data_IF_320322316463
#
_entry.id   IF_320322316463
#
_cell.length_a   1.000
_cell.length_b   1.000
_cell.length_c   1.000
_cell.angle_alpha   90.00
_cell.angle_beta   90.00
_cell.angle_gamma   90.00
#
_symmetry.space_group_name_H-M   'P 1'
#
loop_
_entity.id
_entity.type
_entity.pdbx_description
1 polymer ?
#
# COMPACT_ATOMS: atom_id res chain seq x y z
N UNK A 1 63.65 -45.30 26.82
CA UNK A 1 63.21 -44.44 27.85
C UNK A 1 62.66 -42.98 26.62
N UNK A 2 61.28 -42.93 26.46
CA UNK A 2 60.20 -42.16 26.24
C UNK A 2 60.52 -40.65 26.49
N UNK A 3 60.44 -39.93 25.68
CA UNK A 3 61.44 -38.06 25.89
C UNK A 3 59.59 -37.52 25.81
N UNK A 4 58.97 -37.39 27.06
CA UNK A 4 58.07 -36.67 27.06
C UNK A 4 57.91 -35.39 26.28
N UNK A 5 57.54 -34.71 25.39
CA UNK A 5 56.81 -33.69 25.22
C UNK A 5 55.81 -33.23 25.59
N UNK A 6 56.14 -32.01 26.57
CA UNK A 6 55.20 -31.26 27.06
C UNK A 6 54.52 -29.83 26.31
N UNK A 7 53.98 -30.33 25.57
CA UNK A 7 52.76 -29.26 25.04
C UNK A 7 52.65 -28.14 26.83
N UNK A 8 53.28 -27.34 25.63
CA UNK A 8 52.54 -25.69 26.26
C UNK A 8 51.61 -25.57 25.72
N UNK A 9 50.46 -25.36 26.30
CA UNK A 9 49.08 -24.96 26.44
C UNK A 9 49.79 -23.04 26.39
N UNK A 10 49.27 -22.76 25.04
CA UNK A 10 48.96 -21.23 24.79
C UNK A 10 47.98 -20.66 25.60
N UNK A 11 47.88 -20.48 26.89
CA UNK A 11 46.19 -19.52 27.53
C UNK A 11 46.41 -18.12 26.61
N UNK A 12 45.44 -18.22 25.47
CA UNK A 12 45.11 -17.19 25.14
C UNK A 12 44.45 -16.21 26.21
N UNK A 13 45.06 -15.17 26.85
CA UNK A 13 44.47 -14.17 27.46
C UNK A 13 42.76 -13.55 26.65
N UNK A 14 42.02 -14.29 27.02
CA UNK A 14 40.80 -13.35 26.67
C UNK A 14 40.98 -11.87 27.72
N UNK A 15 41.01 -11.21 26.73
CA UNK A 15 41.07 -9.62 27.05
C UNK A 15 39.44 -9.22 26.91
N UNK A 16 38.93 -9.33 28.10
CA UNK A 16 37.46 -8.90 29.09
C UNK A 16 37.54 -6.97 28.39
N UNK A 17 36.53 -6.52 28.23
CA UNK A 17 36.21 -5.22 27.74
C UNK A 17 36.04 -4.38 29.08
N UNK A 18 36.62 -3.36 29.29
CA UNK A 18 36.90 -2.50 30.69
C UNK A 18 34.84 -2.01 30.45
N UNK A 19 35.15 -2.00 31.92
CA UNK A 19 33.32 -1.26 31.94
C UNK A 19 33.66 0.54 31.53
N UNK A 20 34.77 0.79 31.19
CA UNK A 20 34.70 2.60 30.50
C UNK A 20 34.11 2.25 28.96
N UNK A 21 35.19 0.95 28.76
CA UNK A 21 34.58 0.71 27.30
C UNK A 21 33.11 0.53 26.62
N UNK A 22 32.50 -0.23 27.28
CA UNK A 22 31.26 -0.14 27.38
C UNK A 22 30.27 0.71 27.57
N UNK A 23 30.70 1.57 28.33
CA UNK A 23 29.81 3.02 28.84
C UNK A 23 30.21 4.18 27.97
N UNK A 24 31.26 3.88 26.95
CA UNK A 24 31.47 4.71 25.83
C UNK A 24 30.70 4.30 24.46
N UNK A 25 30.76 3.09 23.94
CA UNK A 25 30.10 2.54 23.41
C UNK A 25 28.80 2.55 23.70
N UNK A 26 28.07 2.79 25.22
CA UNK A 26 26.60 2.99 25.35
C UNK A 26 25.87 4.30 24.80
N UNK A 27 26.93 5.37 25.41
CA UNK A 27 26.86 6.65 25.01
C UNK A 27 27.04 6.73 23.81
N UNK A 28 28.01 6.30 22.78
CA UNK A 28 27.72 6.60 21.03
C UNK A 28 26.65 5.97 20.81
N UNK A 29 26.34 5.00 20.94
CA UNK A 29 24.78 3.96 20.26
C UNK A 29 23.94 4.75 20.40
N UNK A 30 23.24 5.27 22.15
CA UNK A 30 22.59 5.95 21.91
C UNK A 30 22.17 7.13 21.57
N UNK A 31 23.60 8.18 21.15
CA UNK A 31 23.42 9.20 20.52
C UNK A 31 22.68 8.94 18.89
N UNK A 32 23.48 7.55 18.19
CA UNK A 32 23.21 7.27 17.12
C UNK A 32 21.85 7.01 16.84
N UNK A 33 21.13 6.30 17.83
CA UNK A 33 20.05 5.57 17.69
C UNK A 33 19.00 7.05 18.06
N UNK A 34 19.20 8.10 18.46
CA UNK A 34 18.77 9.33 18.36
C UNK A 34 18.03 9.39 17.57
N UNK A 35 19.40 9.84 16.22
CA UNK A 35 19.29 9.96 15.18
C UNK A 35 18.39 9.66 13.82
N UNK A 36 18.45 8.32 13.84
CA UNK A 36 18.24 7.07 13.03
C UNK A 36 16.85 6.81 13.52
N UNK A 37 16.03 6.71 14.49
CA UNK A 37 14.47 6.60 14.74
C UNK A 37 13.81 7.05 14.17
N UNK A 38 13.75 8.57 13.88
CA UNK A 38 12.63 9.38 13.11
C UNK A 38 13.08 9.53 11.55
N UNK A 39 14.17 9.13 11.50
CA UNK A 39 14.23 8.51 9.70
C UNK A 39 13.60 7.33 8.96
N UNK A 40 13.60 6.31 10.07
CA UNK A 40 13.51 5.18 9.93
C UNK A 40 11.41 5.12 9.82
N UNK A 41 10.87 5.75 10.83
CA UNK A 41 9.18 6.15 10.68
C UNK A 41 8.82 6.57 9.03
N UNK A 42 9.40 7.69 8.71
CA UNK A 42 9.17 8.14 7.31
C UNK A 42 9.38 7.17 6.27
N UNK A 43 10.72 6.50 6.59
CA UNK A 43 11.51 5.51 5.28
C UNK A 43 9.84 4.15 5.11
N UNK A 44 9.25 3.54 6.38
CA UNK A 44 9.20 3.20 6.26
C UNK A 44 7.17 3.23 5.92
N UNK A 45 6.54 4.62 6.15
CA UNK A 45 5.62 5.02 5.78
C UNK A 45 5.52 5.17 4.09
N UNK A 46 6.43 6.05 3.68
CA UNK A 46 7.07 5.91 2.43
C UNK A 46 6.95 4.63 1.41
N UNK A 47 7.40 3.21 2.28
CA UNK A 47 7.50 1.94 1.83
C UNK A 47 6.00 1.69 1.87
N UNK A 48 5.29 1.75 2.62
CA UNK A 48 3.86 1.16 2.82
C UNK A 48 2.93 2.43 2.09
N UNK A 49 3.02 3.10 1.29
CA UNK A 49 2.57 4.23 0.48
C UNK A 49 2.59 3.65 -1.05
N UNK A 50 4.15 3.26 -1.63
CA UNK A 50 4.50 2.78 -2.49
C UNK A 50 3.97 1.42 -2.70
N UNK A 51 4.16 0.41 -1.68
CA UNK A 51 3.14 -0.91 -1.99
C UNK A 51 1.83 -0.91 -2.09
N UNK A 52 0.82 0.29 -1.67
CA UNK A 52 -0.31 0.29 -1.93
C UNK A 52 -0.81 1.14 -3.03
N UNK A 53 -0.03 1.90 -3.98
CA UNK A 53 0.71 2.64 -5.17
C UNK A 53 0.45 1.65 -6.26
N UNK A 54 1.64 0.65 -5.97
CA UNK A 54 1.60 -0.19 -6.64
C UNK A 54 1.17 -1.76 -6.93
N UNK A 55 0.42 -2.10 -5.56
CA UNK A 55 -1.26 -2.83 -5.76
C UNK A 55 -2.78 -2.48 -6.31
N UNK A 56 -2.54 -1.06 -5.99
CA UNK A 56 -3.70 -0.47 -6.72
C UNK A 56 -3.53 -0.41 -8.13
N UNK A 57 -1.97 -0.19 -8.72
CA UNK A 57 -2.12 -0.23 -10.11
C UNK A 57 -1.94 -1.29 -10.62
N UNK A 58 -1.48 -2.45 -9.87
CA UNK A 58 -1.69 -3.92 -10.74
C UNK A 58 -2.73 -4.11 -10.45
N UNK A 59 -4.01 -4.06 -9.71
CA UNK A 59 -5.22 -4.16 -10.08
C UNK A 59 -6.17 -4.09 -10.80
N UNK A 60 -6.12 -2.97 -11.10
CA UNK A 60 -6.56 -1.88 -12.27
C UNK A 60 -6.22 -2.85 -13.65
N UNK A 61 -4.47 -2.90 -13.62
CA UNK A 61 -4.23 -3.64 -14.67
C UNK A 61 -4.34 -5.07 -15.13
N UNK A 62 -4.81 -5.85 -13.91
CA UNK A 62 -5.11 -7.33 -13.74
C UNK A 62 -6.78 -7.48 -14.24
N UNK A 63 -7.36 -6.32 -13.68
CA UNK A 63 -9.00 -6.22 -14.43
C UNK A 63 -8.90 -5.77 -15.53
N UNK A 64 -7.94 -5.22 -16.27
CA UNK A 64 -8.10 -4.38 -17.55
C UNK A 64 -7.85 -6.08 -18.48
N UNK A 65 -6.90 -6.42 -18.11
CA UNK A 65 -6.41 -7.83 -18.61
C UNK A 65 -7.50 -8.92 -18.65
N UNK A 66 -8.27 -9.58 -17.49
CA UNK A 66 -9.23 -10.39 -17.25
C UNK A 66 -10.40 -9.50 -18.16
N UNK A 67 -10.67 -8.30 -18.34
CA UNK A 67 -11.53 -8.09 -18.86
C UNK A 67 -11.88 -8.70 -20.57
N UNK A 68 -10.47 -8.26 -20.63
CA UNK A 68 -10.05 -8.86 -22.41
C UNK A 68 -9.94 -10.35 -22.39
N UNK A 69 -9.52 -10.65 -21.77
CA UNK A 69 -9.38 -12.09 -21.77
C UNK A 69 -10.53 -13.04 -21.77
N UNK A 70 -11.39 -12.39 -21.14
CA UNK A 70 -12.76 -13.24 -20.35
C UNK A 70 -13.80 -12.60 -21.16
N UNK A 71 -13.88 -11.39 -22.32
CA UNK A 71 -14.54 -10.70 -23.23
C UNK A 71 -15.97 -10.42 -21.94
N UNK A 72 -15.67 -10.29 -20.67
CA UNK A 72 -16.58 -9.69 -19.60
C UNK A 72 -16.45 -8.41 -19.01
N UNK A 73 -17.39 -7.71 -18.73
CA UNK A 73 -17.07 -6.52 -17.87
C UNK A 73 -16.27 -6.94 -16.16
N UNK A 74 -15.13 -6.60 -16.34
CA UNK A 74 -14.60 -6.09 -14.76
C UNK A 74 -14.59 -5.23 -14.29
N UNK A 75 -14.15 -5.14 -12.62
CA UNK A 75 -14.12 -3.75 -12.63
C UNK A 75 -13.09 -4.27 -10.76
N UNK A 76 -12.53 -2.94 -10.23
CA UNK A 76 -11.82 -3.03 -9.43
C UNK A 76 -12.41 -2.04 -8.35
N UNK A 77 -13.21 -2.63 -7.22
CA UNK A 77 -13.68 -1.77 -5.77
C UNK A 77 -12.57 -1.78 -4.43
N UNK A 78 -12.73 -0.65 -4.14
CA UNK A 78 -11.56 -0.19 -2.87
C UNK A 78 -12.48 0.64 -1.81
N UNK A 79 -12.70 0.33 -0.72
CA UNK A 79 -13.15 0.75 0.75
C UNK A 79 -12.04 0.65 1.54
N UNK A 80 -12.44 2.17 2.84
CA UNK A 80 -11.98 2.11 3.85
C UNK A 80 -12.81 1.07 4.97
N UNK A 81 -12.52 -0.03 5.34
CA UNK A 81 -12.98 -1.26 6.34
C UNK A 81 -12.24 -1.07 7.58
N UNK A 82 -13.36 -0.44 8.82
CA UNK A 82 -12.44 -0.62 9.87
C UNK A 82 -11.37 0.29 9.86
N UNK A 83 -10.25 -0.26 10.55
CA UNK A 83 -8.69 0.27 10.47
C UNK A 83 -8.00 0.09 8.83
N UNK A 84 -8.56 -0.43 7.95
CA UNK A 84 -7.75 -0.88 7.17
C UNK A 84 -8.55 -0.32 5.97
N UNK A 85 -7.48 0.07 4.31
CA UNK A 85 -7.99 0.07 3.15
C UNK A 85 -7.81 -1.35 2.16
N UNK A 86 -8.91 -1.43 1.41
CA UNK A 86 -9.38 -3.07 0.99
C UNK A 86 -9.50 -2.87 -0.55
N UNK A 87 -9.38 -3.81 -1.17
CA UNK A 87 -9.72 -3.65 -2.70
C UNK A 87 -9.94 -5.22 -3.28
N UNK A 88 -10.57 -5.48 -4.08
CA UNK A 88 -11.32 -6.59 -4.03
C UNK A 88 -11.33 -6.58 -6.20
N UNK A 89 -10.74 -7.37 -6.98
CA UNK A 89 -11.12 -7.46 -8.23
C UNK A 89 -12.00 -8.51 -8.53
N UNK A 90 -12.74 -8.39 -9.54
CA UNK A 90 -14.02 -9.23 -9.71
C UNK A 90 -14.67 -9.12 -11.11
N UNK A 91 -15.88 -9.39 -11.34
CA UNK A 91 -16.27 -9.16 -12.85
C UNK A 91 -17.70 -8.61 -12.09
N UNK A 92 -17.88 -7.32 -13.56
CA UNK A 92 -19.02 -6.52 -12.73
C UNK A 92 -20.44 -7.22 -12.70
N UNK A 93 -20.91 -7.60 -11.08
CA UNK A 93 -22.84 -8.13 -10.98
C UNK A 93 -23.39 -7.69 -11.91
N UNK A 94 -24.28 -8.59 -12.92
CA UNK A 94 -25.11 -7.97 -14.01
C UNK A 94 -26.17 -7.45 -13.34
N UNK A 95 -26.51 -7.92 -12.29
CA UNK A 95 -27.76 -6.85 -11.28
C UNK A 95 -26.84 -5.55 -10.53
N UNK A 96 -27.22 -4.09 -10.34
CA UNK A 96 -26.70 -3.35 -9.90
C UNK A 96 -26.92 -3.72 -7.84
N UNK A 97 -25.92 -4.44 -7.93
CA UNK A 97 -25.79 -5.30 -6.30
C UNK A 97 -26.21 -4.12 -5.55
N UNK A 98 -27.41 -3.98 -5.03
CA UNK A 98 -27.48 -3.41 -3.44
C UNK A 98 -27.55 -4.12 -2.56
N UNK A 99 -27.50 -5.19 -2.94
CA UNK A 99 -27.00 -6.30 -1.67
C UNK A 99 -25.78 -6.33 -0.98
N UNK A 100 -25.96 -6.09 0.25
CA UNK A 100 -24.43 -6.07 1.48
C UNK A 100 -24.06 -7.34 1.08
N UNK A 101 -24.91 -8.66 0.56
CA UNK A 101 -24.26 -10.10 0.95
C UNK A 101 -23.25 -10.52 -0.08
N UNK A 102 -23.64 -9.40 -1.03
CA UNK A 102 -22.39 -9.68 -2.51
C UNK A 102 -21.19 -9.12 -2.05
N UNK A 103 -21.73 -7.74 -1.15
CA UNK A 103 -19.99 -7.09 -1.09
C UNK A 103 -19.38 -8.12 -0.27
N UNK A 104 -19.79 -8.62 0.57
CA UNK A 104 -19.35 -9.12 2.16
C UNK A 104 -18.74 -10.28 1.45
N UNK A 105 -19.09 -10.93 0.59
CA UNK A 105 -18.21 -12.04 0.07
C UNK A 105 -17.73 -12.33 -1.10
N UNK A 106 -17.11 -10.92 -1.14
CA UNK A 106 -15.85 -10.59 -1.94
C UNK A 106 -14.82 -11.16 -1.48
N UNK A 107 -13.92 -11.18 -2.25
CA UNK A 107 -12.08 -11.61 -1.87
C UNK A 107 -11.57 -10.52 -1.87
N UNK A 108 -11.67 -9.58 -0.24
CA UNK A 108 -11.20 -8.34 -0.26
C UNK A 108 -9.40 -8.66 -0.04
N UNK A 109 -9.15 -7.76 -0.48
CA UNK A 109 -7.37 -8.00 -0.10
C UNK A 109 -7.31 -6.60 0.51
N UNK A 110 -6.18 -6.82 1.32
CA UNK A 110 -5.97 -5.52 2.53
C UNK A 110 -4.75 -5.02 2.28
N UNK A 111 -4.49 -3.59 1.97
CA UNK A 111 -3.57 -2.68 1.84
C UNK A 111 -2.48 -3.14 3.20
N UNK A 112 -1.28 -2.33 3.09
CA UNK A 112 -0.97 -1.95 4.36
C UNK A 112 -1.69 -0.88 5.44
N UNK A 113 -1.69 -1.05 6.64
CA UNK A 113 -2.61 -0.80 7.98
C UNK A 113 -2.00 0.54 8.24
N UNK A 114 -0.78 1.02 7.38
CA UNK A 114 -0.34 2.46 7.97
C UNK A 114 -1.14 3.19 6.63
N UNK A 115 -1.66 2.77 5.94
CA UNK A 115 -2.23 3.53 4.71
C UNK A 115 -3.57 3.75 4.77
N UNK A 116 -4.11 4.30 4.35
CA UNK A 116 -5.91 4.76 4.15
C UNK A 116 -6.10 5.16 2.72
N UNK A 117 -7.28 5.01 2.36
CA UNK A 117 -8.26 5.53 1.01
C UNK A 117 -8.67 6.97 1.38
N UNK A 118 -8.06 8.04 0.67
CA UNK A 118 -8.83 9.35 0.76
C UNK A 118 -10.11 9.68 0.21
N UNK A 119 -10.64 9.59 1.15
CA UNK A 119 -12.17 9.56 0.64
C UNK A 119 -12.82 11.18 -0.34
N UNK A 120 -14.01 11.46 -1.01
CA UNK A 120 -14.25 11.88 -1.42
C UNK A 120 -14.92 13.40 -0.85
N UNK A 121 -15.03 12.69 0.27
CA UNK A 121 -15.83 13.72 1.53
C UNK A 121 -14.49 14.47 2.14
N UNK A 122 -13.58 13.66 1.79
CA UNK A 122 -12.41 14.78 2.92
C UNK A 122 -11.98 16.37 2.37
N UNK A 123 -11.46 16.57 3.42
CA UNK A 123 -10.93 18.34 2.94
C UNK A 123 -10.10 18.40 2.61
N UNK A 124 -8.90 16.76 2.27
CA UNK A 124 -7.39 16.54 2.34
C UNK A 124 -8.12 17.12 0.30
N UNK A 125 -6.87 17.52 -0.27
CA UNK A 125 -6.60 17.29 -1.27
C UNK A 125 -5.02 16.72 -2.00
N UNK A 126 -5.29 15.89 -2.79
CA UNK A 126 -5.95 15.33 -3.93
C UNK A 126 -6.90 14.08 -3.16
N UNK A 127 -8.30 13.97 -3.38
CA UNK A 127 -8.79 13.18 -2.94
C UNK A 127 -8.82 11.89 -3.84
N UNK A 128 -9.86 10.92 -3.68
CA UNK A 128 -10.22 9.78 -4.60
C UNK A 128 -11.44 10.45 -5.37
N UNK A 129 -11.54 10.01 -6.80
CA UNK A 129 -12.56 10.31 -7.43
C UNK A 129 -13.13 9.46 -8.36
N UNK A 130 -12.61 8.44 -8.18
CA UNK A 130 -13.58 6.89 -8.75
C UNK A 130 -15.32 7.37 -8.53
N UNK A 131 -15.59 6.40 -9.01
CA UNK A 131 -17.44 5.71 -9.03
C UNK A 131 -17.40 5.79 -8.04
N UNK A 132 -18.35 6.27 -6.76
CA UNK A 132 -18.72 5.96 -5.33
C UNK A 132 -20.13 5.67 -5.64
N UNK A 133 -20.13 4.63 -5.17
CA UNK A 133 -21.44 3.36 -4.94
C UNK A 133 -22.37 3.40 -4.14
N UNK A 134 -22.97 4.70 -4.20
CA UNK A 134 -24.28 5.35 -3.51
C UNK A 134 -25.33 4.38 -3.19
N UNK A 135 -25.30 2.93 -3.56
CA UNK A 135 -26.28 1.94 -3.12
C UNK A 135 -25.90 1.24 -1.76
N UNK A 136 -24.63 1.49 -1.22
CA UNK A 136 -23.60 0.60 -0.46
C UNK A 136 -23.90 1.67 0.99
N UNK A 137 -24.44 0.89 1.60
CA UNK A 137 -24.24 2.26 3.30
C UNK A 137 -23.18 1.86 3.64
N UNK A 138 -22.37 2.71 4.21
CA UNK A 138 -21.00 2.75 4.90
C UNK A 138 -20.48 1.16 5.27
N UNK A 139 -19.24 0.82 4.69
CA UNK A 139 -18.02 1.83 4.06
C UNK A 139 -18.65 2.18 2.69
N UNK A 140 -17.83 3.46 2.51
CA UNK A 140 -17.99 3.97 1.19
C UNK A 140 -17.27 3.25 0.29
N UNK A 141 -17.99 2.55 -1.04
CA UNK A 141 -17.27 1.92 -2.09
C UNK A 141 -16.25 2.69 -3.17
N UNK A 142 -15.69 3.05 -4.00
CA UNK A 142 -15.31 3.19 -4.47
C UNK A 142 -15.21 2.13 -5.90
N UNK A 143 -15.51 2.12 -7.08
CA UNK A 143 -15.02 1.26 -8.12
C UNK A 143 -14.14 1.44 -9.77
N UNK A 144 -13.79 1.35 -10.45
CA UNK A 144 -13.68 1.56 -11.45
C UNK A 144 -14.05 0.34 -12.50
N UNK A 145 -14.65 0.52 -13.15
CA UNK A 145 -14.96 -0.74 -14.35
C UNK A 145 -14.46 -0.82 -15.68
N UNK A 146 -14.05 -1.94 -16.09
CA UNK A 146 -13.54 -1.93 -17.89
C UNK A 146 -14.53 -3.28 -18.13
N UNK A 147 -15.08 -2.71 -19.63
CA UNK A 147 -15.44 -3.28 -20.92
C UNK A 147 -14.74 -3.86 -21.23
N UNK A 148 -15.38 -5.43 -22.02
CA UNK A 148 -14.75 -6.50 -22.34
C UNK A 148 -13.92 -6.57 -23.43
N UNK A 149 -13.86 -5.03 -23.87
CA UNK A 149 -12.58 -4.47 -24.65
C UNK A 149 -11.20 -3.87 -23.45
N UNK A 150 -11.37 -4.12 -22.61
CA UNK A 150 -10.67 -3.52 -21.31
C UNK A 150 -10.62 -2.54 -21.50
N UNK A 151 -11.17 -1.16 -21.68
CA UNK A 151 -11.66 0.48 -21.89
C UNK A 151 -11.98 0.65 -20.62
N UNK A 152 -12.35 1.78 -19.79
CA UNK A 152 -12.65 2.26 -19.00
C UNK A 152 -14.24 2.05 -19.46
N UNK A 153 -15.16 1.66 -18.35
CA UNK A 153 -17.12 2.44 -18.73
C UNK A 153 -17.04 3.63 -18.88
N UNK A 154 -17.92 4.04 -19.66
CA UNK A 154 -18.56 5.91 -19.41
C UNK A 154 -18.50 6.27 -18.24
N UNK A 155 -17.97 7.25 -17.52
CA UNK A 155 -18.19 8.21 -16.24
C UNK A 155 -17.00 7.38 -15.33
N UNK A 156 -16.04 6.48 -15.61
CA UNK A 156 -15.25 5.66 -14.86
C UNK A 156 -14.05 6.29 -15.07
N UNK A 157 -13.75 7.33 -15.61
CA UNK A 157 -12.28 8.19 -15.31
C UNK A 157 -12.23 8.81 -14.01
N UNK A 158 -11.12 8.88 -13.71
CA UNK A 158 -10.80 9.04 -12.17
C UNK A 158 -9.47 8.53 -11.78
N UNK A 159 -9.44 8.91 -10.10
CA UNK A 159 -8.27 8.45 -9.83
C UNK A 159 -8.47 8.05 -7.97
N UNK A 160 -7.35 7.00 -7.27
CA UNK A 160 -7.49 6.22 -6.23
C UNK A 160 -6.34 7.36 -5.60
N UNK A 161 -6.66 7.77 -4.82
CA UNK A 161 -5.53 8.57 -3.63
C UNK A 161 -5.54 7.59 -1.81
N UNK A 162 -4.07 7.70 -2.04
CA UNK A 162 -3.79 6.86 -0.67
C UNK A 162 -2.50 7.58 0.13
N UNK A 163 -3.56 7.91 1.55
CA UNK A 163 -2.59 8.71 2.28
C UNK A 163 -1.81 7.72 3.34
N UNK A 164 -1.15 7.80 3.96
CA UNK A 164 -0.40 7.48 5.54
C UNK A 164 -1.36 8.01 6.81
N UNK A 165 -1.64 7.51 7.37
CA UNK A 165 -2.33 7.49 8.82
C UNK A 165 -1.79 8.53 9.20
N UNK A 166 -0.73 8.39 9.26
CA UNK A 166 0.29 9.66 10.13
C UNK A 166 1.22 10.56 8.62
N UNK A 167 1.01 11.85 8.82
CA UNK A 167 1.61 12.52 7.84
C UNK A 167 0.84 12.79 6.61
N UNK A 168 1.37 13.47 5.14
CA UNK A 168 0.90 14.92 4.45
C UNK A 168 0.96 14.18 3.01
N UNK A 169 1.77 13.30 2.91
CA UNK A 169 2.28 12.36 1.98
C UNK A 169 0.77 11.85 0.72
N UNK A 170 0.43 12.08 -0.50
CA UNK A 170 -0.04 11.78 -0.83
C UNK A 170 0.01 10.67 -2.62
N UNK A 171 -0.46 9.89 -2.20
CA UNK A 171 0.31 8.72 -3.43
C UNK A 171 -1.14 8.56 -4.38
N UNK A 172 -1.23 8.61 -6.13
CA UNK A 172 -2.52 8.26 -6.62
C UNK A 172 -2.10 7.66 -7.45
N UNK A 173 -3.11 6.68 -8.17
CA UNK A 173 -3.11 5.89 -9.70
C UNK A 173 -4.32 6.45 -10.31
N UNK A 174 -4.21 6.99 -10.94
CA UNK A 174 -4.91 7.74 -11.95
C UNK A 174 -5.63 6.87 -13.54
N UNK A 175 -6.91 7.07 -13.83
CA UNK A 175 -6.77 6.04 -15.19
C UNK A 175 -7.74 7.27 -15.50
N UNK A 176 -6.86 7.98 -16.92
CA UNK A 176 -6.79 9.10 -17.41
C UNK A 176 -7.44 8.98 -18.80
N UNK A 177 -7.44 8.27 -19.55
CA UNK A 177 -7.83 8.13 -21.04
C UNK A 177 -9.12 7.21 -20.82
N UNK A 178 -9.68 7.56 -21.94
CA UNK A 178 -11.12 6.67 -22.38
C UNK A 178 -10.25 4.84 -23.06
N UNK A 179 -9.26 4.64 -23.27
CA UNK A 179 -8.32 3.98 -23.77
C UNK A 179 -8.01 3.09 -22.87
N UNK A 180 -8.22 3.26 -21.25
CA UNK A 180 -7.52 2.94 -20.04
C UNK A 180 -6.23 3.00 -20.07
N UNK A 181 -5.61 4.68 -20.23
CA UNK A 181 -4.49 4.57 -19.75
C UNK A 181 -3.96 4.30 -18.15
N UNK A 182 -3.57 4.07 -17.36
CA UNK A 182 -3.04 4.14 -15.79
C UNK A 182 -1.69 4.49 -15.64
N UNK A 183 -1.88 5.42 -14.78
CA UNK A 183 -0.69 6.51 -14.47
C UNK A 183 -0.27 6.32 -13.27
N UNK A 184 0.91 6.54 -12.27
CA UNK A 184 1.03 6.75 -11.22
C UNK A 184 1.62 8.36 -11.12
N UNK A 185 0.71 8.82 -10.06
CA UNK A 185 1.21 9.92 -9.46
C UNK A 185 1.34 10.35 -7.81
N UNK A 186 2.00 11.41 -7.13
CA UNK A 186 2.37 11.86 -6.23
C UNK A 186 1.88 13.21 -5.83
N UNK A 187 2.16 13.41 -4.68
CA UNK A 187 1.94 14.93 -4.29
C UNK A 187 0.73 15.49 -5.10
N UNK A 188 1.63 17.03 -5.37
CA UNK A 188 0.24 17.62 -6.32
C UNK A 188 -0.09 17.19 -7.66
N UNK A 189 0.70 16.29 -8.32
CA UNK A 189 0.41 15.76 -9.43
C UNK A 189 -0.86 14.58 -9.59
N UNK A 190 -1.23 14.14 -8.95
CA UNK A 190 -2.69 13.51 -7.82
C UNK A 190 -3.94 14.60 -8.22
N UNK A 191 -3.51 16.36 -7.81
CA UNK A 191 -4.25 17.17 -8.48
C UNK A 191 -4.97 17.15 -9.66
N UNK A 192 -4.10 16.88 -11.19
CA UNK A 192 -3.81 16.85 -12.38
C UNK A 192 -5.17 15.24 -12.59
N UNK A 193 -6.42 15.42 -12.97
CA UNK A 193 -7.07 14.78 -14.07
C UNK A 193 -6.78 14.94 -15.40
#
# INVERSE_FOLDING_TARGET
MPRLIKRRLNRDRSLGFTLLEILVVLALVGLLAGIAAPSWLGFKTNQSLNSAQSRAFSSLRSAQSSAKRDQLDWQVTFRNYGDRAQYAVHKTPILSSTNAAYWNNLSWEDFDSAVAIVEDTSTSQPRTTFTKLSAIPEPAVYRVQFNSKGVPSLGELGRITFAPKVGDRRKCVIVSTLLGSIRLAEGSACNQS
#
